data_IF_634377169098
#
_entry.id   IF_634377169098
#
_cell.length_a   1.000
_cell.length_b   1.000
_cell.length_c   1.000
_cell.angle_alpha   90.00
_cell.angle_beta   90.00
_cell.angle_gamma   90.00
#
_symmetry.space_group_name_H-M   'P 1'
#
loop_
_entity.id
_entity.type
_entity.pdbx_description
1 polymer ?
#
# COMPACT_ATOMS: atom_id res chain seq x y z
N UNK A 1 -18.82 4.72 -21.30
CA UNK A 1 -18.26 3.49 -21.47
C UNK A 1 -18.74 2.52 -20.53
N UNK A 2 -19.72 1.07 -20.80
CA UNK A 2 -19.90 0.16 -20.42
C UNK A 2 -18.62 -0.44 -20.14
N UNK A 3 -17.94 -0.53 -19.03
CA UNK A 3 -16.20 -1.10 -18.71
C UNK A 3 -16.79 -2.57 -17.92
N UNK A 4 -16.73 -3.65 -18.89
CA UNK A 4 -16.96 -5.55 -17.82
C UNK A 4 -15.86 -5.87 -17.38
N UNK A 5 -15.93 -6.58 -16.70
CA UNK A 5 -14.57 -7.00 -15.47
C UNK A 5 -15.35 -8.43 -14.94
N UNK A 6 -15.01 -9.91 -15.74
CA UNK A 6 -14.92 -11.27 -15.42
C UNK A 6 -14.29 -12.09 -14.62
N UNK A 7 -14.05 -12.72 -13.75
CA UNK A 7 -13.06 -13.37 -13.67
C UNK A 7 -13.56 -14.90 -13.06
N UNK A 8 -12.93 -15.63 -12.93
CA UNK A 8 -12.91 -17.21 -12.97
C UNK A 8 -11.63 -17.63 -12.02
N UNK A 9 -11.47 -18.59 -11.27
CA UNK A 9 -10.55 -18.64 -10.93
C UNK A 9 -10.33 -20.63 -10.08
N UNK A 10 -9.51 -21.07 -9.86
CA UNK A 10 -9.17 -22.07 -9.81
C UNK A 10 -8.06 -22.31 -8.98
N UNK A 11 -7.89 -23.08 -7.56
CA UNK A 11 -6.64 -23.08 -7.29
C UNK A 11 -6.42 -24.21 -6.33
N UNK A 12 -5.63 -24.57 -5.77
CA UNK A 12 -5.18 -26.10 -5.16
C UNK A 12 -4.03 -25.81 -3.90
N UNK A 13 -3.79 -26.18 -3.14
CA UNK A 13 -2.77 -26.01 -2.14
C UNK A 13 -2.85 -27.49 -1.17
N UNK A 14 -1.52 -27.92 -1.10
CA UNK A 14 -1.21 -29.08 -0.05
C UNK A 14 0.32 -28.32 0.82
N UNK A 15 -0.66 -29.10 1.86
CA UNK A 15 0.03 -28.76 3.00
C UNK A 15 0.83 -29.95 3.68
N UNK A 16 1.60 -30.12 4.09
CA UNK A 16 2.70 -31.52 4.51
C UNK A 16 3.82 -31.54 5.37
N UNK A 17 3.69 -32.09 6.80
CA UNK A 17 4.67 -31.78 7.40
C UNK A 17 5.66 -33.57 7.00
N UNK A 18 6.68 -32.60 6.28
CA UNK A 18 7.83 -33.71 5.71
C UNK A 18 8.72 -33.91 6.64
N UNK A 19 9.20 -33.81 7.72
CA UNK A 19 9.99 -34.27 8.71
C UNK A 19 9.38 -33.55 10.02
N UNK A 20 9.63 -34.48 11.17
CA UNK A 20 9.36 -33.55 12.62
C UNK A 20 9.25 -32.34 12.58
N UNK A 21 10.13 -31.36 12.16
CA UNK A 21 10.48 -30.29 12.39
C UNK A 21 10.44 -29.07 10.96
N UNK A 22 9.56 -29.90 9.98
CA UNK A 22 9.37 -28.94 8.43
C UNK A 22 8.47 -29.36 8.60
N UNK A 23 7.63 -28.21 8.24
CA UNK A 23 6.15 -28.05 7.58
C UNK A 23 6.15 -27.37 6.04
N UNK A 24 5.85 -28.04 5.15
CA UNK A 24 5.60 -27.03 3.81
C UNK A 24 4.72 -26.91 3.27
N UNK A 25 4.41 -26.12 2.84
CA UNK A 25 3.16 -25.51 1.90
C UNK A 25 3.37 -25.20 0.51
N UNK A 26 2.75 -25.65 -0.50
CA UNK A 26 2.77 -25.50 -1.85
C UNK A 26 1.06 -25.17 -2.56
N UNK A 27 1.18 -23.48 -2.64
CA UNK A 27 -0.12 -23.54 -3.63
C UNK A 27 0.20 -23.06 -5.48
N UNK A 28 -0.71 -23.29 -5.83
CA UNK A 28 -1.16 -22.94 -7.72
C UNK A 28 -2.47 -22.30 -7.67
N UNK A 29 -2.64 -21.37 -8.03
CA UNK A 29 -3.92 -20.74 -8.81
C UNK A 29 -4.15 -20.27 -10.34
N UNK A 30 -4.80 -20.79 -10.83
CA UNK A 30 -5.16 -20.30 -12.27
C UNK A 30 -6.31 -19.31 -11.97
N UNK A 31 -6.17 -17.81 -12.49
CA UNK A 31 -7.31 -17.20 -12.95
C UNK A 31 -7.30 -16.83 -14.56
N UNK A 32 -8.30 -17.09 -14.74
CA UNK A 32 -8.86 -16.38 -16.34
C UNK A 32 -9.68 -14.65 -15.76
N UNK A 33 -9.19 -13.98 -16.32
CA UNK A 33 -9.67 -12.26 -16.24
C UNK A 33 -10.19 -11.70 -17.36
N UNK A 34 -11.48 -11.62 -17.99
CA UNK A 34 -12.02 -11.07 -19.54
C UNK A 34 -11.96 -9.61 -18.79
N UNK A 35 -11.93 -8.47 -19.96
CA UNK A 35 -12.79 -7.40 -19.88
C UNK A 35 -12.93 -7.26 -21.44
N UNK A 36 -13.78 -6.37 -21.23
CA UNK A 36 -14.23 -5.76 -22.40
C UNK A 36 -14.79 -4.13 -21.94
N UNK A 37 -15.07 -3.30 -23.04
CA UNK A 37 -15.93 -1.72 -23.26
C UNK A 37 -16.27 -1.51 -24.43
N UNK A 38 -17.07 -0.81 -24.17
CA UNK A 38 -18.34 -0.25 -25.33
C UNK A 38 -17.60 1.01 -25.98
N UNK A 39 -18.28 1.38 -27.30
CA UNK A 39 -17.39 2.71 -27.74
C UNK A 39 -18.04 4.09 -26.56
N UNK A 40 -17.05 4.65 -27.02
CA UNK A 40 -16.89 5.70 -26.47
C UNK A 40 -17.26 6.94 -27.32
N UNK A 41 -17.68 8.14 -26.50
CA UNK A 41 -17.72 9.09 -27.25
C UNK A 41 -17.06 10.35 -27.40
N UNK A 42 -16.23 11.47 -28.23
CA UNK A 42 -15.68 12.39 -28.14
C UNK A 42 -16.92 13.43 -27.58
N UNK A 43 -17.00 14.95 -27.32
CA UNK A 43 -17.70 15.79 -26.44
C UNK A 43 -17.29 16.73 -27.03
N UNK A 44 -16.68 17.18 -28.56
CA UNK A 44 -16.51 18.24 -29.15
C UNK A 44 -15.04 18.38 -29.90
N UNK A 45 -14.78 19.25 -31.45
CA UNK A 45 -13.29 19.44 -31.04
C UNK A 45 -13.10 20.92 -30.59
N UNK A 46 -13.56 21.85 -29.71
CA UNK A 46 -13.12 22.81 -29.43
C UNK A 46 -12.42 23.40 -27.89
N UNK A 47 -12.02 22.29 -27.63
CA UNK A 47 -11.02 22.22 -26.63
C UNK A 47 -9.68 20.77 -26.16
N UNK A 48 -9.75 20.34 -27.43
CA UNK A 48 -8.94 19.15 -27.89
C UNK A 48 -9.77 18.18 -29.19
N UNK A 49 -8.64 16.81 -29.01
CA UNK A 49 -8.49 15.91 -30.04
C UNK A 49 -9.64 14.75 -29.79
N UNK A 50 -10.71 15.25 -28.94
CA UNK A 50 -11.58 14.26 -28.34
C UNK A 50 -12.32 13.21 -29.40
N UNK A 51 -12.65 13.58 -30.17
CA UNK A 51 -13.54 13.20 -31.39
C UNK A 51 -12.33 12.40 -32.32
N UNK A 52 -11.20 12.58 -32.33
CA UNK A 52 -10.26 11.78 -32.79
C UNK A 52 -9.73 10.23 -32.18
N UNK A 53 -9.42 11.20 -30.94
CA UNK A 53 -9.19 10.10 -30.14
C UNK A 53 -10.21 9.27 -29.36
N UNK A 54 -11.38 9.62 -29.45
CA UNK A 54 -12.10 8.47 -29.37
C UNK A 54 -12.65 7.49 -30.34
N UNK A 55 -12.18 8.42 -31.67
CA UNK A 55 -12.48 6.98 -33.25
C UNK A 55 -11.20 6.52 -32.83
N UNK A 56 -10.28 7.09 -32.80
CA UNK A 56 -8.75 5.81 -32.81
C UNK A 56 -9.24 4.80 -31.16
N UNK A 57 -9.49 5.20 -30.66
CA UNK A 57 -10.09 4.37 -28.97
C UNK A 57 -10.99 2.98 -29.61
N UNK A 58 -12.10 3.55 -29.99
CA UNK A 58 -13.31 2.89 -30.91
C UNK A 58 -12.54 1.53 -32.04
N UNK A 59 -11.68 1.60 -33.16
CA UNK A 59 -10.76 1.21 -33.83
C UNK A 59 -9.95 0.04 -33.26
N UNK A 60 -9.65 0.06 -31.94
CA UNK A 60 -8.61 -0.95 -31.18
C UNK A 60 -9.49 -1.96 -31.11
N UNK A 61 -9.16 -2.85 -30.50
CA UNK A 61 -9.78 -4.30 -30.59
C UNK A 61 -9.62 -4.09 -28.55
N UNK A 62 -10.86 -3.75 -27.79
CA UNK A 62 -11.24 -3.66 -26.47
C UNK A 62 -11.17 -4.93 -25.71
N UNK A 63 -11.47 -6.16 -26.56
CA UNK A 63 -12.00 -7.41 -25.79
C UNK A 63 -10.15 -7.86 -25.47
N UNK A 64 -9.93 -8.06 -24.17
CA UNK A 64 -8.83 -8.52 -23.55
C UNK A 64 -9.34 -9.65 -22.48
N UNK A 65 -8.52 -10.53 -23.10
CA UNK A 65 -8.17 -11.77 -21.92
C UNK A 65 -7.39 -12.02 -21.40
N UNK A 66 -7.01 -12.20 -19.67
CA UNK A 66 -5.75 -12.63 -19.18
C UNK A 66 -5.66 -14.00 -18.90
N UNK A 67 -4.49 -14.40 -19.13
CA UNK A 67 -4.43 -15.86 -18.02
C UNK A 67 -3.18 -16.14 -17.00
N UNK A 68 -3.92 -16.02 -15.94
CA UNK A 68 -2.77 -15.86 -14.75
C UNK A 68 -2.71 -16.76 -14.10
N UNK A 69 -1.06 -16.83 -13.50
CA UNK A 69 -0.60 -18.20 -12.48
C UNK A 69 -0.23 -17.65 -11.53
N UNK A 70 -0.66 -17.87 -10.54
CA UNK A 70 -0.01 -17.51 -9.04
C UNK A 70 0.61 -19.13 -8.67
N UNK A 71 1.79 -18.75 -7.94
CA UNK A 71 2.83 -20.10 -6.93
C UNK A 71 2.87 -19.47 -5.87
N UNK A 72 2.98 -20.34 -4.80
CA UNK A 72 3.16 -20.28 -3.40
C UNK A 72 3.72 -21.49 -2.63
N UNK A 73 5.05 -20.81 -2.36
CA UNK A 73 5.73 -22.56 -1.95
C UNK A 73 6.46 -21.84 -0.22
N UNK A 74 6.24 -22.55 0.27
CA UNK A 74 6.57 -22.12 2.11
C UNK A 74 7.14 -23.48 2.70
N UNK A 75 8.49 -23.02 3.82
CA UNK A 75 8.92 -24.45 3.93
C UNK A 75 9.27 -23.29 5.37
N UNK A 76 8.55 -23.88 6.46
CA UNK A 76 8.53 -23.77 8.08
C UNK A 76 9.52 -24.47 8.46
N UNK A 77 10.70 -24.40 9.31
CA UNK A 77 11.56 -25.17 9.86
C UNK A 77 11.78 -24.49 11.41
N UNK A 78 11.04 -25.80 12.40
CA UNK A 78 11.50 -25.41 13.89
C UNK A 78 12.86 -25.62 14.28
N UNK A 79 13.50 -25.12 14.32
CA UNK A 79 15.15 -25.18 14.65
C UNK A 79 15.22 -25.88 16.15
N UNK A 80 14.67 -24.78 17.12
CA UNK A 80 14.67 -25.46 18.52
C UNK A 80 13.45 -24.55 19.15
N UNK A 81 13.43 -24.98 20.57
CA UNK A 81 12.44 -24.41 21.08
C UNK A 81 12.02 -22.95 21.28
N UNK A 82 12.90 -21.88 20.46
CA UNK A 82 12.95 -20.68 20.80
C UNK A 82 13.14 -20.11 19.07
N UNK A 83 13.21 -20.58 18.65
CA UNK A 83 13.36 -20.59 17.37
C UNK A 83 12.46 -20.65 16.05
N UNK A 84 11.82 -20.42 15.52
CA UNK A 84 11.49 -20.78 13.90
C UNK A 84 11.92 -20.15 12.40
N UNK A 85 11.88 -20.54 11.54
CA UNK A 85 12.25 -19.67 10.57
C UNK A 85 11.65 -20.69 9.40
N UNK A 86 10.90 -19.80 8.63
CA UNK A 86 10.50 -19.68 7.13
C UNK A 86 10.76 -19.05 6.13
N UNK A 87 10.83 -20.05 5.08
CA UNK A 87 11.23 -19.50 4.25
C UNK A 87 9.85 -19.32 2.96
N UNK A 88 9.77 -18.40 2.55
CA UNK A 88 8.72 -18.29 1.67
C UNK A 88 8.97 -17.64 -0.02
N UNK A 89 8.32 -18.36 -0.99
CA UNK A 89 8.30 -17.81 -2.33
C UNK A 89 6.70 -17.80 -2.76
N UNK A 90 6.91 -16.15 -3.20
CA UNK A 90 5.75 -16.13 -4.08
C UNK A 90 5.97 -15.71 -5.51
N UNK A 91 5.16 -16.64 -6.43
CA UNK A 91 5.08 -16.12 -7.80
C UNK A 91 3.52 -14.79 -7.70
N UNK A 92 2.79 -14.03 -7.91
CA UNK A 92 1.77 -13.36 -8.24
C UNK A 92 1.70 -12.51 -9.25
N UNK A 93 0.18 -12.51 -9.90
CA UNK A 93 -0.41 -11.98 -11.03
C UNK A 93 -1.50 -10.94 -10.53
N UNK A 94 -0.94 -9.82 -11.54
CA UNK A 94 -2.40 -9.43 -11.44
C UNK A 94 -2.49 -8.42 -12.74
N UNK A 95 -3.32 -8.71 -13.17
CA UNK A 95 -4.25 -8.11 -14.58
C UNK A 95 -4.78 -6.74 -13.93
N UNK A 96 -4.30 -5.85 -15.12
CA UNK A 96 -4.92 -4.20 -15.24
C UNK A 96 -6.26 -4.14 -14.88
N UNK A 97 -6.57 -3.42 -14.33
CA UNK A 97 -7.70 -2.69 -13.94
C UNK A 97 -8.98 -1.99 -15.07
N UNK A 98 -9.86 -1.94 -15.09
CA UNK A 98 -10.87 -0.96 -16.30
C UNK A 98 -10.12 0.02 -16.63
N UNK A 99 -9.42 1.20 -15.67
CA UNK A 99 -8.79 2.58 -15.57
C UNK A 99 -7.31 2.41 -16.41
N UNK A 100 -6.63 1.41 -15.63
CA UNK A 100 -5.86 0.82 -16.57
C UNK A 100 -5.59 0.88 -18.21
N UNK A 101 -6.34 -0.03 -18.27
CA UNK A 101 -6.85 -0.22 -19.57
C UNK A 101 -7.44 0.75 -20.49
N UNK A 102 -8.34 1.18 -20.03
CA UNK A 102 -10.07 1.64 -21.25
C UNK A 102 -10.30 3.34 -21.06
N UNK A 103 -9.52 4.28 -19.95
CA UNK A 103 -9.39 5.90 -19.73
C UNK A 103 -8.32 6.19 -21.30
N UNK A 104 -9.39 6.99 -21.81
CA UNK A 104 -8.86 7.41 -23.24
C UNK A 104 -8.38 8.66 -23.80
N UNK A 105 -9.46 9.64 -23.04
CA UNK A 105 -9.24 11.02 -23.11
C UNK A 105 -7.78 11.53 -22.68
N UNK A 106 -6.94 12.23 -23.75
CA UNK A 106 -6.14 12.84 -23.02
C UNK A 106 -6.21 14.89 -22.67
N UNK A 107 -7.32 14.61 -22.76
CA UNK A 107 -8.51 16.30 -22.11
C UNK A 107 -7.46 16.46 -20.78
N UNK A 108 -6.90 17.50 -20.36
CA UNK A 108 -6.82 17.03 -18.89
C UNK A 108 -7.92 17.89 -18.25
N UNK A 109 -9.19 17.77 -18.29
CA UNK A 109 -9.65 17.41 -17.67
C UNK A 109 -10.58 16.53 -17.63
N UNK A 110 -10.49 15.36 -18.81
CA UNK A 110 -11.23 14.33 -18.63
C UNK A 110 -9.95 13.18 -17.74
N UNK A 111 -8.86 13.70 -17.97
CA UNK A 111 -7.76 13.18 -17.73
C UNK A 111 -7.33 13.00 -16.03
N UNK A 112 -7.87 14.12 -15.54
CA UNK A 112 -7.47 14.58 -13.85
C UNK A 112 -9.07 13.74 -13.41
N UNK A 113 -10.18 13.55 -13.89
CA UNK A 113 -11.23 12.74 -13.57
C UNK A 113 -10.82 11.33 -13.29
N UNK A 114 -9.94 10.83 -13.86
CA UNK A 114 -9.56 9.78 -13.93
C UNK A 114 -8.10 9.33 -12.80
N UNK A 115 -8.04 10.52 -11.77
CA UNK A 115 -7.07 9.93 -10.83
C UNK A 115 -7.12 9.53 -9.60
N UNK A 116 -7.25 7.72 -9.88
CA UNK A 116 -7.12 7.23 -8.60
C UNK A 116 -6.01 6.64 -8.02
N UNK A 117 -5.05 7.23 -8.63
CA UNK A 117 -3.20 7.22 -7.88
C UNK A 117 -3.14 8.65 -6.70
N UNK A 118 -4.09 9.60 -6.46
CA UNK A 118 -3.97 10.82 -5.27
C UNK A 118 -2.61 11.49 -5.88
N UNK A 119 -2.43 11.20 -6.83
CA UNK A 119 -1.24 12.09 -7.00
C UNK A 119 -1.66 13.09 -7.80
N UNK A 120 -2.62 13.70 -8.15
CA UNK A 120 -2.86 14.77 -8.42
C UNK A 120 -2.79 14.98 -9.77
N UNK A 121 -2.29 14.23 -10.52
CA UNK A 121 -1.96 14.07 -11.83
C UNK A 121 -3.47 13.15 -12.62
N UNK A 122 -3.59 13.49 -13.81
CA UNK A 122 -4.44 13.13 -14.90
C UNK A 122 -3.95 11.53 -15.55
N UNK A 123 -4.49 10.65 -15.76
CA UNK A 123 -4.62 9.58 -16.43
C UNK A 123 -5.23 8.99 -17.64
N UNK A 124 -4.39 8.65 -18.57
CA UNK A 124 -4.90 7.80 -19.99
C UNK A 124 -4.20 6.24 -19.53
N UNK A 125 -5.16 5.49 -19.72
CA UNK A 125 -4.57 3.83 -20.13
C UNK A 125 -4.46 3.59 -21.42
N UNK A 126 -4.11 2.39 -21.05
CA UNK A 126 -2.98 1.73 -22.44
C UNK A 126 -4.10 0.23 -22.72
N UNK A 127 -4.77 -0.18 -23.57
CA UNK A 127 -5.34 -1.59 -24.08
C UNK A 127 -4.45 -2.99 -23.92
N UNK A 128 -2.91 -2.20 -24.46
CA UNK A 128 -2.07 -3.44 -24.37
C UNK A 128 -1.53 -4.08 -23.40
N UNK A 129 -1.98 -3.72 -21.95
CA UNK A 129 -0.86 -3.55 -20.57
C UNK A 129 -1.06 -5.40 -20.54
N UNK A 130 -0.46 -5.74 -20.38
CA UNK A 130 0.16 -7.01 -19.54
C UNK A 130 -0.68 -7.16 -18.64
N UNK A 131 -0.37 -8.42 -17.29
CA UNK A 131 -0.67 -8.66 -16.39
C UNK A 131 0.95 -8.17 -16.02
N UNK A 132 0.54 -7.45 -14.45
CA UNK A 132 1.97 -7.67 -13.55
C UNK A 132 2.27 -8.23 -13.19
N UNK A 133 3.47 -9.45 -13.02
CA UNK A 133 4.26 -10.37 -12.39
C UNK A 133 5.38 -10.10 -11.53
N UNK A 134 4.94 -10.27 -10.26
CA UNK A 134 5.44 -10.34 -8.77
C UNK A 134 6.46 -11.46 -8.67
N UNK A 135 7.24 -11.42 -8.66
CA UNK A 135 8.40 -13.03 -7.47
C UNK A 135 9.06 -12.46 -6.45
N UNK A 136 8.50 -12.56 -5.38
CA UNK A 136 8.75 -12.23 -4.04
C UNK A 136 9.74 -13.70 -3.31
N UNK A 137 10.70 -13.23 -2.89
CA UNK A 137 11.26 -14.09 -1.89
C UNK A 137 11.32 -13.58 -0.52
N UNK A 138 11.02 -14.09 0.48
CA UNK A 138 11.19 -13.90 1.88
C UNK A 138 11.56 -14.87 3.15
N UNK A 139 12.24 -14.14 4.06
CA UNK A 139 12.34 -15.15 5.41
C UNK A 139 12.15 -14.50 6.51
N UNK A 140 11.29 -15.52 7.44
CA UNK A 140 10.46 -15.08 8.75
C UNK A 140 11.56 -15.61 9.91
N UNK A 141 11.77 -14.84 10.49
CA UNK A 141 12.79 -15.38 11.97
C UNK A 141 11.80 -15.31 12.76
N UNK A 142 11.04 -16.00 13.61
CA UNK A 142 10.31 -16.03 15.21
C UNK A 142 11.12 -16.39 16.30
N UNK A 143 11.27 -15.54 16.79
CA UNK A 143 12.52 -15.76 18.11
C UNK A 143 11.23 -15.77 19.44
N UNK A 144 10.94 -16.59 19.86
CA UNK A 144 10.27 -16.63 21.13
C UNK A 144 11.14 -16.90 22.39
N UNK A 145 10.75 -16.78 23.72
CA UNK A 145 10.49 -17.39 25.15
C UNK A 145 9.88 -18.87 25.36
N UNK A 146 10.82 -19.72 26.06
CA UNK A 146 9.72 -21.22 26.08
C UNK A 146 8.49 -20.80 26.85
N UNK A 147 8.15 -19.64 27.49
CA UNK A 147 6.72 -19.12 28.45
C UNK A 147 5.81 -19.00 27.25
N UNK A 148 6.76 -18.09 25.67
CA UNK A 148 5.58 -17.51 25.15
C UNK A 148 5.51 -16.11 24.91
N UNK A 149 5.90 -15.41 26.29
CA UNK A 149 6.04 -13.74 26.44
C UNK A 149 6.86 -13.21 26.29
N UNK A 150 7.91 -13.78 25.75
CA UNK A 150 8.59 -12.81 24.66
C UNK A 150 8.68 -13.14 23.40
N UNK A 151 8.14 -12.48 22.47
CA UNK A 151 8.23 -12.55 21.15
C UNK A 151 9.27 -11.28 20.03
N UNK A 152 10.30 -12.11 19.05
CA UNK A 152 10.66 -11.09 17.97
C UNK A 152 10.62 -12.01 16.83
N UNK A 153 9.68 -11.32 15.68
CA UNK A 153 9.80 -11.61 14.53
C UNK A 153 10.54 -10.45 13.64
N UNK A 154 11.49 -10.92 12.60
CA UNK A 154 12.18 -10.68 11.77
C UNK A 154 12.21 -10.71 10.30
N UNK A 155 11.40 -10.03 9.42
CA UNK A 155 10.96 -10.55 7.92
C UNK A 155 11.61 -9.76 6.89
N UNK A 156 12.51 -10.15 6.51
CA UNK A 156 12.86 -9.47 5.39
C UNK A 156 12.31 -10.33 3.41
N UNK A 157 12.23 -9.18 2.97
CA UNK A 157 11.52 -9.46 1.54
C UNK A 157 12.22 -9.06 1.09
N UNK A 158 12.69 -9.67 -0.48
CA UNK A 158 12.59 -8.95 -1.37
C UNK A 158 11.86 -9.63 -2.72
N UNK A 159 11.43 -8.49 -3.85
CA UNK A 159 10.23 -8.88 -4.81
C UNK A 159 11.02 -7.94 -5.82
N UNK A 160 11.16 -9.01 -7.14
CA UNK A 160 11.13 -8.60 -8.37
C UNK A 160 9.96 -8.76 -9.37
N UNK A 161 9.05 -7.40 -9.72
CA UNK A 161 7.85 -6.87 -10.52
C UNK A 161 8.60 -7.21 -12.06
N UNK A 162 8.15 -8.04 -13.48
CA UNK A 162 8.03 -7.68 -14.18
C UNK A 162 6.69 -7.25 -14.82
N UNK A 163 6.74 -6.41 -16.00
CA UNK A 163 5.28 -5.79 -16.76
C UNK A 163 4.24 -4.69 -15.32
N UNK A 164 5.37 -4.27 -14.53
CA UNK A 164 4.71 -3.42 -13.18
C UNK A 164 4.10 -2.01 -14.00
N UNK A 165 2.98 -1.72 -13.76
CA UNK A 165 2.21 -0.77 -14.20
C UNK A 165 2.25 0.46 -13.55
N UNK A 166 3.50 1.41 -13.81
CA UNK A 166 3.37 2.44 -14.10
C UNK A 166 3.19 3.77 -14.91
N UNK A 167 3.49 4.41 -14.88
CA UNK A 167 3.14 6.02 -15.38
C UNK A 167 4.26 6.32 -15.93
N UNK A 168 3.96 6.65 -17.47
CA UNK A 168 5.05 7.63 -17.95
C UNK A 168 4.26 8.62 -18.54
N UNK A 169 4.80 9.72 -19.48
CA UNK A 169 4.15 11.25 -20.10
C UNK A 169 3.39 10.65 -21.68
N UNK A 170 2.12 11.15 -20.91
CA UNK A 170 1.52 10.36 -22.35
C UNK A 170 1.48 10.79 -23.33
N UNK A 171 1.24 10.47 -24.45
CA UNK A 171 2.14 10.85 -26.05
C UNK A 171 1.29 11.74 -26.02
N UNK A 172 2.58 12.88 -26.84
CA UNK A 172 2.15 14.08 -27.40
C UNK A 172 2.09 15.39 -26.06
N UNK A 173 2.53 14.70 -25.00
CA UNK A 173 2.25 15.80 -24.01
C UNK A 173 3.87 16.20 -23.35
N UNK A 174 4.00 16.92 -22.66
CA UNK A 174 5.57 17.41 -22.24
C UNK A 174 5.25 17.64 -20.81
N UNK A 175 6.15 16.63 -20.05
CA UNK A 175 6.45 17.03 -18.56
C UNK A 175 7.04 17.67 -17.84
N UNK A 176 5.62 18.43 -17.04
CA UNK A 176 6.23 19.65 -16.04
C UNK A 176 6.44 19.61 -14.85
N UNK A 177 7.51 19.45 -14.33
CA UNK A 177 7.56 19.81 -12.84
C UNK A 177 7.15 20.60 -11.55
N UNK A 178 6.47 19.83 -10.84
CA UNK A 178 5.82 21.00 -10.01
C UNK A 178 4.38 21.48 -10.53
N UNK A 179 3.85 20.44 -11.08
CA UNK A 179 2.57 21.15 -11.90
C UNK A 179 1.64 19.94 -12.21
N UNK A 180 0.25 19.63 -12.83
CA UNK A 180 -0.73 18.85 -13.45
C UNK A 180 -0.21 18.53 -14.66
N UNK A 181 0.11 17.42 -14.89
CA UNK A 181 0.47 16.26 -16.60
C UNK A 181 -0.51 15.48 -16.61
N UNK A 182 -0.49 15.14 -17.80
CA UNK A 182 -1.20 13.83 -18.17
C UNK A 182 -0.08 13.13 -18.52
N UNK A 183 -0.69 12.05 -17.12
CA UNK A 183 0.33 10.09 -17.67
C UNK A 183 -0.65 9.21 -18.39
N UNK A 184 0.23 8.66 -18.40
CA UNK A 184 -0.28 7.21 -19.37
C UNK A 184 0.30 5.90 -18.55
N UNK A 185 -0.27 4.65 -18.02
CA UNK A 185 -0.19 3.39 -17.63
C UNK A 185 0.75 2.95 -18.92
N UNK A 186 2.02 2.39 -18.25
CA UNK A 186 3.08 1.95 -19.12
C UNK A 186 3.20 0.36 -18.27
N UNK A 187 3.51 -0.66 -19.29
CA UNK A 187 4.39 -1.88 -18.57
C UNK A 187 5.68 -1.23 -18.03
N UNK A 188 6.23 -1.70 -17.49
CA UNK A 188 7.82 -0.98 -16.87
C UNK A 188 8.08 -2.24 -15.60
N UNK A 189 9.71 -2.66 -15.38
CA UNK A 189 10.16 -3.32 -14.36
C UNK A 189 10.37 -2.69 -12.85
N UNK A 190 9.42 -3.44 -11.85
CA UNK A 190 10.05 -2.45 -10.51
C UNK A 190 11.12 -3.74 -9.88
N UNK A 191 11.44 -2.74 -8.48
CA UNK A 191 12.43 -4.00 -7.52
C UNK A 191 11.85 -3.06 -6.10
N UNK A 192 11.10 -3.79 -5.07
CA UNK A 192 10.96 -3.49 -4.10
C UNK A 192 11.69 -4.42 -3.13
N UNK A 193 12.17 -4.11 -1.84
CA UNK A 193 12.96 -4.96 -0.72
C UNK A 193 12.36 -4.10 0.20
N UNK A 194 12.59 -4.52 1.21
CA UNK A 194 12.33 -4.61 2.80
C UNK A 194 12.64 -5.41 4.17
N UNK A 195 12.10 -5.18 5.01
CA UNK A 195 12.28 -5.51 6.37
C UNK A 195 10.93 -5.21 7.53
N UNK A 196 10.08 -6.00 7.72
CA UNK A 196 9.46 -6.34 8.72
C UNK A 196 9.71 -6.37 9.92
N UNK A 197 9.47 -5.58 11.20
CA UNK A 197 10.30 -5.99 12.35
C UNK A 197 9.51 -5.74 13.46
N UNK A 198 8.79 -6.92 14.44
CA UNK A 198 7.87 -6.90 15.74
C UNK A 198 8.62 -7.78 16.40
N UNK A 199 8.15 -6.97 17.72
CA UNK A 199 8.17 -7.70 19.55
C UNK A 199 7.53 -7.17 20.59
N UNK A 200 7.53 -8.38 21.07
CA UNK A 200 6.96 -7.86 22.42
C UNK A 200 7.75 -8.24 23.40
N UNK A 201 7.83 -7.91 25.02
CA UNK A 201 8.62 -8.44 26.00
C UNK A 201 7.95 -7.98 27.21
N UNK A 202 7.75 -8.63 28.18
CA UNK A 202 7.23 -7.91 29.55
C UNK A 202 8.34 -7.74 30.35
N UNK A 203 8.44 -6.40 31.00
CA UNK A 203 9.21 -5.75 31.88
C UNK A 203 9.51 -6.21 32.99
N UNK A 204 8.27 -5.89 34.04
CA UNK A 204 8.50 -5.76 35.53
C UNK A 204 6.89 -6.56 35.78
N UNK A 205 6.67 -7.34 36.77
CA UNK A 205 5.88 -7.70 37.54
C UNK A 205 5.71 -6.59 39.28
N UNK A 206 4.83 -5.96 39.61
CA UNK A 206 4.90 -5.12 40.83
C UNK A 206 3.92 -4.66 41.01
N UNK A 207 3.88 -4.49 42.42
CA UNK A 207 2.60 -3.54 43.38
C UNK A 207 2.06 -2.37 42.10
N UNK A 208 2.44 -1.95 40.98
CA UNK A 208 2.08 -0.84 39.88
C UNK A 208 1.12 -1.93 38.86
N UNK A 209 1.49 -2.98 38.98
CA UNK A 209 0.78 -3.77 37.61
C UNK A 209 1.94 -4.29 37.18
N UNK A 210 1.66 -4.99 36.09
CA UNK A 210 2.42 -5.37 34.78
C UNK A 210 2.78 -4.82 33.74
N UNK A 211 4.19 -4.75 33.74
CA UNK A 211 4.89 -3.55 32.32
C UNK A 211 4.92 -4.92 31.33
N UNK A 212 5.05 -4.18 30.18
CA UNK A 212 5.64 -4.39 29.06
C UNK A 212 5.96 -3.62 28.13
N UNK A 213 6.74 -4.15 27.25
CA UNK A 213 6.93 -3.15 25.70
C UNK A 213 6.76 -4.05 24.56
N UNK A 214 5.92 -3.17 23.66
CA UNK A 214 5.84 -3.63 22.58
C UNK A 214 6.06 -2.65 21.18
N UNK A 215 7.09 -3.41 20.35
CA UNK A 215 7.36 -2.21 18.89
C UNK A 215 7.36 -3.05 17.52
N UNK A 216 6.74 -2.29 16.64
CA UNK A 216 7.10 -2.47 15.55
C UNK A 216 7.78 -1.33 14.14
N UNK A 217 8.33 -1.87 13.53
CA UNK A 217 9.27 -1.39 12.44
C UNK A 217 9.26 -1.70 11.25
N UNK A 218 8.91 -0.83 10.22
CA UNK A 218 8.54 -1.28 9.02
C UNK A 218 10.01 -0.75 8.13
N UNK A 219 10.56 -0.97 7.00
CA UNK A 219 11.06 -0.68 6.16
C UNK A 219 10.76 -0.96 4.57
N UNK A 220 10.87 -0.33 3.60
CA UNK A 220 10.39 -0.57 1.94
C UNK A 220 11.07 0.58 1.08
N UNK A 221 11.79 -0.36 0.60
CA UNK A 221 12.29 0.66 -0.73
C UNK A 221 11.77 0.41 -1.88
N UNK A 222 11.24 0.79 -3.03
CA UNK A 222 10.83 0.49 -4.38
C UNK A 222 11.16 1.56 -5.39
N UNK A 223 12.12 1.02 -6.28
CA UNK A 223 12.05 1.21 -7.25
C UNK A 223 11.62 1.06 -8.91
N UNK A 224 11.52 1.93 -9.68
CA UNK A 224 11.36 1.46 -11.16
C UNK A 224 12.79 1.19 -11.65
N UNK A 225 12.73 -0.03 -12.50
CA UNK A 225 14.22 -0.28 -12.77
C UNK A 225 14.68 0.00 -14.29
N UNK A 226 13.41 0.60 -15.22
CA UNK A 226 13.81 1.35 -16.77
C UNK A 226 13.80 2.81 -16.31
N UNK A 227 13.29 3.05 -15.62
CA UNK A 227 13.86 4.43 -15.24
C UNK A 227 14.74 4.97 -14.29
N UNK A 228 14.88 4.15 -13.43
CA UNK A 228 15.67 4.15 -12.15
C UNK A 228 14.81 5.56 -11.54
N UNK A 229 13.64 5.81 -11.29
CA UNK A 229 12.69 6.71 -10.46
C UNK A 229 11.97 5.65 -9.52
N UNK A 230 12.09 6.40 -8.12
CA UNK A 230 11.36 5.94 -6.84
C UNK A 230 10.03 5.66 -7.08
N UNK A 231 9.61 4.45 -6.83
CA UNK A 231 8.03 3.94 -6.82
C UNK A 231 7.33 4.96 -6.18
N UNK A 232 6.16 5.41 -6.75
CA UNK A 232 5.32 6.24 -6.02
C UNK A 232 4.84 5.24 -4.88
N UNK A 233 4.44 5.91 -3.71
CA UNK A 233 3.49 5.80 -2.64
C UNK A 233 3.90 4.70 -1.64
N UNK A 234 5.15 4.67 -1.69
CA UNK A 234 6.02 3.90 -0.85
C UNK A 234 6.28 4.74 0.36
N UNK A 235 5.73 4.01 1.76
CA UNK A 235 5.65 4.44 3.58
C UNK A 235 7.32 4.47 3.55
N UNK A 236 7.72 5.52 3.46
CA UNK A 236 9.25 5.88 4.52
C UNK A 236 9.63 5.15 5.86
N UNK A 237 10.89 4.54 5.99
CA UNK A 237 10.85 3.88 7.54
C UNK A 237 10.41 4.73 8.64
N UNK A 238 9.15 3.49 8.81
CA UNK A 238 8.54 3.79 10.17
C UNK A 238 8.13 3.01 11.09
N UNK A 239 8.07 3.47 12.68
CA UNK A 239 8.04 2.53 13.59
C UNK A 239 6.78 2.78 14.50
N UNK A 240 6.40 1.91 15.61
CA UNK A 240 5.48 1.72 16.86
C UNK A 240 6.22 1.59 17.94
N UNK A 241 6.51 1.78 18.56
CA UNK A 241 6.82 1.74 20.48
C UNK A 241 5.78 2.01 21.21
N UNK A 242 5.58 1.01 21.83
CA UNK A 242 4.89 1.25 23.45
C UNK A 242 4.72 0.81 24.35
N UNK A 243 4.78 1.49 25.35
CA UNK A 243 4.98 0.59 26.92
C UNK A 243 3.73 0.30 27.74
N UNK A 244 3.22 -0.93 28.07
CA UNK A 244 1.97 -1.21 28.12
C UNK A 244 2.24 -1.31 29.63
N UNK A 245 1.19 -1.01 30.59
CA UNK A 245 0.89 -1.41 31.85
C UNK A 245 -0.92 -2.30 32.03
N UNK A 246 -0.74 -3.79 32.57
CA UNK A 246 -2.04 -3.60 33.06
C UNK A 246 -2.03 -4.11 34.58
N UNK A 247 -3.12 -3.52 35.03
CA UNK A 247 -3.26 -3.05 36.88
C UNK A 247 -4.85 -2.81 36.80
N UNK A 248 -4.94 -3.83 37.82
CA UNK A 248 -6.82 -4.17 38.43
C UNK A 248 -7.73 -3.53 37.51
N UNK A 249 -7.62 -4.41 36.46
CA UNK A 249 -8.58 -4.00 35.42
C UNK A 249 -8.24 -3.48 34.54
N UNK A 250 -7.62 -2.30 34.72
CA UNK A 250 -6.89 -1.26 33.44
C UNK A 250 -6.01 -1.80 32.40
N UNK A 251 -5.82 -1.39 31.29
CA UNK A 251 -5.24 -1.91 30.69
C UNK A 251 -4.60 -0.40 30.06
N UNK A 252 -3.35 -0.09 30.25
CA UNK A 252 -3.02 1.22 29.65
C UNK A 252 -1.72 1.25 28.77
N UNK A 253 -1.59 2.24 27.69
CA UNK A 253 -0.92 1.76 26.68
C UNK A 253 -0.20 3.52 26.26
N UNK A 254 1.24 3.80 26.19
CA UNK A 254 2.10 4.66 25.85
C UNK A 254 2.78 4.51 24.70
N UNK A 255 2.11 5.29 23.76
CA UNK A 255 2.35 4.57 22.13
C UNK A 255 3.42 5.95 21.29
N UNK A 256 4.74 5.86 20.87
CA UNK A 256 5.14 6.62 20.09
C UNK A 256 5.13 6.16 18.99
N UNK A 257 4.76 6.60 17.64
CA UNK A 257 4.89 6.79 16.38
C UNK A 257 5.72 7.51 15.47
N UNK A 258 6.87 7.00 15.25
CA UNK A 258 7.95 7.75 14.45
C UNK A 258 7.93 7.05 12.56
N UNK A 259 7.78 8.25 12.43
CA UNK A 259 8.21 8.34 11.12
C UNK A 259 8.98 8.85 10.01
N UNK A 260 10.23 8.75 9.47
CA UNK A 260 11.32 9.20 8.45
C UNK A 260 10.76 10.06 7.40
N UNK A 261 11.60 11.15 7.25
CA UNK A 261 11.12 12.16 5.92
C UNK A 261 10.74 11.23 4.57
N UNK A 262 10.28 11.51 3.95
CA UNK A 262 10.05 11.06 2.74
C UNK A 262 10.74 11.90 1.90
N UNK A 263 11.93 11.29 1.33
CA UNK A 263 12.56 12.06 -0.02
C UNK A 263 12.62 11.06 -0.44
N UNK A 264 12.40 10.13 -0.88
CA UNK A 264 12.40 8.63 -2.74
C UNK A 264 10.72 8.73 -2.52
N UNK A 265 10.82 9.69 -3.86
CA UNK A 265 9.73 9.88 -4.64
C UNK A 265 9.38 10.29 -5.64
N UNK A 266 8.29 9.65 -6.44
CA UNK A 266 8.00 9.60 -7.68
C UNK A 266 8.01 10.40 -8.71
N UNK A 267 9.49 10.79 -9.35
CA UNK A 267 9.98 12.01 -10.29
C UNK A 267 8.61 12.44 -11.49
N UNK A 268 7.70 11.11 -11.76
CA UNK A 268 7.23 10.92 -13.21
C UNK A 268 5.68 11.49 -12.51
N UNK A 269 5.50 11.29 -11.30
CA UNK A 269 4.03 11.74 -10.56
C UNK A 269 4.33 13.38 -10.06
N UNK A 270 5.42 13.49 -9.99
CA UNK A 270 5.68 14.88 -9.20
C UNK A 270 5.30 14.97 -7.61
N UNK A 271 5.50 13.38 -6.87
CA UNK A 271 4.98 12.73 -5.56
C UNK A 271 5.38 14.23 -4.70
N UNK A 272 4.95 14.27 -3.58
CA UNK A 272 5.36 15.20 -2.67
C UNK A 272 6.33 14.61 -1.70
N UNK A 273 7.25 15.15 -1.24
CA UNK A 273 8.17 15.06 -0.22
C UNK A 273 7.47 15.39 1.13
N UNK A 274 7.76 14.68 1.98
CA UNK A 274 7.10 15.14 3.38
C UNK A 274 8.02 14.99 4.76
N UNK A 275 8.56 16.03 5.41
CA UNK A 275 9.03 15.82 7.05
C UNK A 275 8.52 15.01 7.64
N UNK A 276 9.84 14.32 8.08
CA UNK A 276 9.59 13.53 9.23
C UNK A 276 9.11 13.89 10.58
N UNK A 277 7.85 12.89 11.10
CA UNK A 277 7.00 13.56 12.60
C UNK A 277 7.18 12.45 13.20
N UNK A 278 6.66 12.60 15.06
CA UNK A 278 6.60 11.67 16.02
C UNK A 278 5.42 12.21 16.87
N UNK A 279 4.46 11.21 16.96
CA UNK A 279 3.36 10.90 17.53
C UNK A 279 3.24 10.56 19.11
N UNK A 280 2.92 11.20 19.91
CA UNK A 280 2.57 10.43 21.35
C UNK A 280 1.36 10.11 21.22
N UNK A 281 0.44 9.05 21.62
CA UNK A 281 -0.78 8.99 21.90
C UNK A 281 -0.97 7.96 23.49
N UNK A 282 -1.89 8.26 23.77
CA UNK A 282 -1.89 7.60 25.42
C UNK A 282 -3.60 6.66 24.71
N UNK A 283 -3.75 6.04 25.55
CA UNK A 283 -4.67 4.51 25.54
C UNK A 283 -4.92 3.84 27.00
N UNK A 284 -6.24 4.12 27.27
CA UNK A 284 -6.44 3.35 28.96
C UNK A 284 -7.63 2.69 28.38
N UNK A 285 -7.98 1.59 29.17
CA UNK A 285 -9.06 0.87 29.18
C UNK A 285 -9.69 0.37 30.40
N UNK A 286 -10.77 -0.08 30.91
CA UNK A 286 -11.08 -0.73 31.89
C UNK A 286 -12.14 -1.78 32.04
N UNK A 287 -12.02 -2.75 32.69
CA UNK A 287 -12.60 -4.61 32.21
C UNK A 287 -13.71 -3.92 33.60
N UNK A 288 -15.13 -4.10 33.64
CA UNK A 288 -15.80 -4.70 34.79
C UNK A 288 -16.47 -6.19 33.79
N UNK A 289 -16.94 -7.07 34.28
CA UNK A 289 -17.22 -8.08 34.24
C UNK A 289 -18.22 -7.84 32.91
N UNK A 290 -19.16 -7.70 32.77
CA UNK A 290 -19.78 -7.12 31.04
C UNK A 290 -19.62 -5.82 30.48
N UNK A 291 -18.83 -4.76 31.32
CA UNK A 291 -18.58 -3.53 30.65
C UNK A 291 -17.10 -3.70 30.04
N UNK A 292 -16.70 -3.26 29.02
CA UNK A 292 -15.50 -2.15 28.98
C UNK A 292 -15.90 -0.89 28.93
N UNK A 293 -14.79 -0.24 29.68
CA UNK A 293 -14.89 1.37 28.80
C UNK A 293 -13.32 1.55 27.81
N UNK A 294 -13.57 2.15 26.92
CA UNK A 294 -12.39 2.32 25.91
C UNK A 294 -12.20 4.14 26.46
N UNK A 295 -11.12 4.47 25.98
CA UNK A 295 -10.17 6.13 26.31
C UNK A 295 -9.34 6.01 25.33
N UNK A 296 -9.38 7.51 24.68
CA UNK A 296 -7.56 7.53 23.84
C UNK A 296 -7.79 9.04 24.03
N UNK A 297 -6.30 9.33 23.69
CA UNK A 297 -6.07 10.64 23.25
C UNK A 297 -4.47 10.35 22.08
N UNK A 298 -5.18 10.76 21.00
CA UNK A 298 -4.33 10.53 19.46
C UNK A 298 -3.69 11.68 19.51
N UNK A 299 -2.34 12.28 19.03
CA UNK A 299 -1.42 12.91 18.84
C UNK A 299 -1.30 13.93 20.00
N UNK A 300 -0.84 13.72 21.14
CA UNK A 300 -0.98 14.55 22.78
C UNK A 300 -0.67 15.67 22.23
N UNK A 301 0.49 16.15 21.53
CA UNK A 301 1.59 17.42 20.92
C UNK A 301 0.52 17.93 20.31
N UNK A 302 -0.20 17.60 19.77
CA UNK A 302 -1.05 18.22 18.67
C UNK A 302 0.20 18.49 17.46
N UNK A 303 1.13 18.04 17.16
CA UNK A 303 1.80 18.38 16.13
C UNK A 303 0.77 17.85 14.72
N UNK A 304 1.40 19.22 13.73
CA UNK A 304 1.19 18.97 12.41
C UNK A 304 2.14 18.42 12.12
N UNK A 305 1.54 17.28 10.91
CA UNK A 305 2.17 16.56 9.93
C UNK A 305 1.45 16.39 8.80
N UNK A 306 2.04 16.11 7.59
CA UNK A 306 1.49 15.54 6.62
C UNK A 306 1.78 14.04 6.23
N UNK A 307 0.59 13.26 5.79
CA UNK A 307 0.65 11.87 5.32
C UNK A 307 1.66 11.77 4.20
N UNK A 308 2.63 10.48 4.87
CA UNK A 308 3.48 10.31 3.33
C UNK A 308 2.70 9.57 2.41
N UNK A 309 2.15 9.20 2.42
CA UNK A 309 1.10 8.02 1.28
C UNK A 309 -0.26 8.70 1.26
N UNK A 310 -0.44 9.94 1.86
CA UNK A 310 -1.74 11.04 1.40
C UNK A 310 -2.15 11.75 0.34
N UNK A 311 -1.01 11.28 -0.51
CA UNK A 311 -0.80 11.61 -2.06
C UNK A 311 -1.11 13.27 -2.32
N UNK A 312 -1.32 14.07 -2.72
CA UNK A 312 -1.40 15.62 -3.61
C UNK A 312 -2.82 16.08 -3.30
N UNK A 313 -2.51 17.61 -2.72
CA UNK A 313 -3.45 17.90 -2.86
C UNK A 313 -3.71 19.09 -3.94
N UNK A 314 -4.91 18.89 -5.35
CA UNK A 314 -4.95 19.38 -6.63
C UNK A 314 -5.66 20.39 -6.34
N UNK A 315 -5.08 22.06 -5.76
CA UNK A 315 -6.01 23.06 -6.25
C UNK A 315 -5.16 23.83 -7.11
N UNK A 316 -4.22 23.50 -7.77
CA UNK A 316 -3.93 23.84 -9.40
C UNK A 316 -4.06 23.07 -10.54
N UNK A 317 -5.11 23.50 -11.42
CA UNK A 317 -5.24 22.66 -12.59
C UNK A 317 -5.40 23.92 -13.74
N UNK A 318 -5.12 23.73 -15.01
CA UNK A 318 -6.33 24.34 -15.79
C UNK A 318 -7.43 24.21 -15.90
N UNK A 319 -7.91 23.46 -15.23
CA UNK A 319 -9.08 23.07 -15.89
C UNK A 319 -10.16 23.37 -13.99
N UNK A 320 -9.19 23.37 -12.82
CA UNK A 320 -10.15 24.18 -12.12
C UNK A 320 -9.26 25.00 -11.36
N UNK A 321 -8.64 26.04 -11.18
CA UNK A 321 -7.84 27.12 -10.41
C UNK A 321 -8.65 27.56 -9.25
N UNK A 322 -8.77 26.82 -8.53
CA UNK A 322 -10.06 26.53 -7.09
C UNK A 322 -8.36 27.28 -6.32
N UNK A 323 -8.78 28.10 -5.71
CA UNK A 323 -8.06 28.91 -4.56
C UNK A 323 -6.59 28.97 -5.06
N UNK A 324 -5.84 29.30 -5.88
CA UNK A 324 -4.10 29.47 -5.83
C UNK A 324 -3.81 28.80 -5.15
N UNK A 325 -4.04 27.37 -4.69
CA UNK A 325 -2.93 26.73 -4.38
C UNK A 325 -1.85 25.87 -5.33
N UNK A 326 -0.95 26.51 -4.42
CA UNK A 326 0.72 26.13 -5.08
C UNK A 326 0.52 24.30 -5.19
N UNK A 327 0.81 23.41 -6.50
CA UNK A 327 1.37 22.25 -6.71
C UNK A 327 2.20 21.55 -5.41
N UNK A 328 1.84 20.75 -4.76
CA UNK A 328 2.58 20.07 -4.06
C UNK A 328 2.55 20.26 -2.26
N UNK A 329 1.00 20.18 -2.15
CA UNK A 329 0.49 20.47 -0.81
C UNK A 329 0.04 18.51 -0.37
N UNK A 330 1.13 18.32 0.20
CA UNK A 330 0.52 17.15 0.79
C UNK A 330 -0.41 16.59 1.89
N UNK A 331 -1.14 15.54 1.67
CA UNK A 331 -2.09 15.77 3.04
C UNK A 331 -2.09 15.57 4.35
N UNK A 332 -2.47 16.86 5.08
CA UNK A 332 -1.96 17.01 6.41
C UNK A 332 -3.05 15.69 7.14
N UNK A 333 -2.44 15.13 8.34
CA UNK A 333 -2.55 14.20 9.07
C UNK A 333 -3.37 15.09 10.52
N UNK A 334 -4.39 14.44 10.71
CA UNK A 334 -5.33 14.48 12.14
C UNK A 334 -4.46 15.46 12.71
N UNK A 335 -5.02 16.25 13.69
CA UNK A 335 -4.27 16.77 15.12
C UNK A 335 -4.63 15.83 16.18
N UNK A 336 -4.53 16.24 17.26
CA UNK A 336 -4.89 16.03 18.68
C UNK A 336 -6.41 15.48 18.47
N UNK A 337 -6.67 14.27 18.95
CA UNK A 337 -8.13 13.54 18.58
C UNK A 337 -8.05 13.00 20.15
N UNK A 338 -9.64 12.47 20.59
CA UNK A 338 -9.87 12.53 21.81
C UNK A 338 -11.11 11.53 21.46
N UNK A 339 -11.10 10.45 22.24
CA UNK A 339 -12.37 9.31 21.89
C UNK A 339 -12.57 8.59 23.28
N UNK A 340 -13.51 8.07 23.40
CA UNK A 340 -14.21 7.23 24.38
C UNK A 340 -15.03 6.17 23.90
N UNK A 341 -14.67 4.62 24.36
CA UNK A 341 -15.93 3.74 23.62
C UNK A 341 -16.27 2.99 25.01
N UNK A 342 -17.32 2.29 24.59
CA UNK A 342 -18.32 1.20 25.35
C UNK A 342 -18.55 0.00 24.83
N UNK A 343 -18.45 -1.16 25.25
CA UNK A 343 -18.48 -2.26 24.65
C UNK A 343 -19.19 -3.03 26.25
N UNK A 344 -20.67 -4.04 25.45
CA UNK A 344 -21.33 -4.76 26.57
C UNK A 344 -21.30 -5.34 26.01
N UNK A 345 -20.76 -6.92 27.11
CA UNK A 345 -21.31 -8.16 26.61
C UNK A 345 -22.20 -8.49 27.36
N UNK A 346 -23.34 -8.97 26.91
CA UNK A 346 -24.54 -10.17 27.03
C UNK A 346 -24.12 -11.54 27.13
#
# INVERSE_FOLDING_TARGET
NDGERDRAALFSEWESQVAPDWLTLLGVRYENVRMDTGEVQGYGNMMGNQITEAAAFNARDRSQTDHNWDATALAAWTVDNNLNVEFGFARKVRSPNLYERYTWSTWDMAAVMNNFAGDGNGYVGDIDLNPETAHTASTRFDLHSLDGRQQLEITPFYTLVNDYIDAISAPGKTFQQDQFNVLQYANQSARLYGVDVSGEMPLASNALGNWGVDALVNYTNGKNRDTNDDLYNIMPLNGTFALTQDVAGWSNRFEVVAVSAKDDVSDIRNEVQTAGYTLYNLRASHQWDSVRLDFGVENLTDKFYYLPTGGTYTGQGTTMGINSIPWGIGVPGMGRSFYTGVNVSF
#
